data_IF_805090668775
#
_entry.id   IF_805090668775
#
_cell.length_a   1.000
_cell.length_b   1.000
_cell.length_c   1.000
_cell.angle_alpha   90.00
_cell.angle_beta   90.00
_cell.angle_gamma   90.00
#
_symmetry.space_group_name_H-M   'P 1'
#
loop_
_entity.id
_entity.type
_entity.pdbx_description
1 polymer ?
#
# COMPACT_ATOMS: atom_id res chain seq x y z
N UNK A 1 43.38 26.89 51.10
CA UNK A 1 42.00 25.96 51.29
C UNK A 1 41.01 26.43 50.31
N UNK A 2 40.63 25.50 49.24
CA UNK A 2 40.71 24.38 48.06
C UNK A 2 39.90 23.71 49.29
N UNK A 3 38.28 22.59 49.22
CA UNK A 3 38.04 22.68 47.78
C UNK A 3 36.67 22.50 47.74
N UNK A 4 35.74 22.82 47.12
CA UNK A 4 35.23 21.83 45.84
C UNK A 4 34.35 20.66 45.80
N UNK A 5 33.00 19.99 45.87
CA UNK A 5 32.25 19.06 45.57
C UNK A 5 31.55 18.75 46.53
N UNK A 6 30.39 17.92 46.63
CA UNK A 6 29.72 17.47 45.68
C UNK A 6 28.13 17.49 45.73
N UNK A 7 27.55 18.22 44.85
CA UNK A 7 25.95 17.49 44.69
C UNK A 7 25.46 17.31 42.99
N UNK A 8 25.88 16.70 42.51
CA UNK A 8 26.20 15.74 40.86
C UNK A 8 24.96 14.90 41.09
N UNK A 9 23.40 15.31 41.25
CA UNK A 9 23.04 13.82 40.46
C UNK A 9 21.48 14.33 40.03
N UNK A 10 21.72 15.70 39.38
CA UNK A 10 20.19 15.73 38.10
C UNK A 10 20.68 16.07 37.31
N UNK A 11 20.75 15.05 36.02
CA UNK A 11 21.39 15.13 34.71
C UNK A 11 19.95 15.78 33.74
N UNK A 12 20.16 16.68 34.07
CA UNK A 12 19.25 18.37 33.25
C UNK A 12 20.33 17.78 32.16
N UNK A 13 19.54 17.03 30.48
CA UNK A 13 19.93 17.50 29.52
C UNK A 13 19.64 18.61 29.15
N UNK A 14 20.33 19.78 29.23
CA UNK A 14 20.18 21.26 28.76
C UNK A 14 21.10 21.56 27.99
N UNK A 15 20.25 20.87 26.03
CA UNK A 15 20.48 20.93 24.95
C UNK A 15 20.57 22.72 24.36
N UNK A 16 21.66 22.96 24.43
CA UNK A 16 21.84 24.63 23.99
C UNK A 16 21.14 24.70 22.55
N UNK A 17 20.34 24.90 22.24
CA UNK A 17 19.89 25.45 21.56
C UNK A 17 20.06 26.69 20.82
N UNK A 18 21.40 26.35 19.63
CA UNK A 18 21.94 27.17 18.66
C UNK A 18 21.12 27.34 17.16
N UNK A 19 20.67 28.72 17.63
CA UNK A 19 20.14 29.53 16.68
C UNK A 19 20.89 29.83 14.95
N UNK A 20 21.56 28.59 14.79
CA UNK A 20 22.64 29.24 13.70
C UNK A 20 22.67 28.39 12.63
N UNK A 21 22.05 26.47 12.53
CA UNK A 21 21.98 25.67 11.72
C UNK A 21 20.50 25.63 10.92
N UNK A 22 20.64 25.80 9.62
CA UNK A 22 19.57 26.58 8.76
C UNK A 22 18.75 25.19 8.44
N UNK A 23 17.27 25.19 8.48
CA UNK A 23 16.21 24.02 7.37
C UNK A 23 16.23 23.06 7.31
N UNK A 24 17.31 21.97 7.34
CA UNK A 24 17.24 20.97 7.14
C UNK A 24 16.97 20.08 7.92
N UNK A 25 17.19 19.78 9.19
CA UNK A 25 17.34 19.16 10.60
C UNK A 25 16.03 18.81 11.16
N UNK A 26 15.14 19.88 11.22
CA UNK A 26 13.96 20.13 11.45
C UNK A 26 12.64 18.55 11.07
N UNK A 27 12.90 18.22 9.40
CA UNK A 27 12.45 17.43 9.02
C UNK A 27 12.76 15.72 9.36
N UNK A 28 13.93 15.02 9.34
CA UNK A 28 14.45 14.23 9.60
C UNK A 28 13.89 13.79 11.26
N UNK A 29 14.68 15.07 12.45
CA UNK A 29 14.37 14.85 13.40
C UNK A 29 12.78 14.37 14.21
N UNK A 30 11.53 15.11 12.45
CA UNK A 30 10.14 14.83 13.16
C UNK A 30 9.79 13.53 12.57
N UNK A 31 10.76 13.01 11.02
CA UNK A 31 10.59 11.63 10.52
C UNK A 31 10.90 10.46 11.85
N UNK A 32 12.02 11.16 12.62
CA UNK A 32 12.69 9.97 13.36
C UNK A 32 11.62 9.99 14.44
N UNK A 33 11.44 11.00 15.21
CA UNK A 33 10.14 11.20 16.33
C UNK A 33 9.20 10.44 15.76
N UNK A 34 8.37 10.55 14.36
CA UNK A 34 7.18 9.65 14.22
C UNK A 34 7.84 8.45 14.06
N UNK A 35 9.07 7.67 13.62
CA UNK A 35 9.36 6.58 13.59
C UNK A 35 9.32 5.46 14.84
N UNK A 36 10.20 6.25 15.84
CA UNK A 36 10.32 5.65 17.27
C UNK A 36 8.56 6.14 18.34
N UNK A 37 7.76 6.86 18.08
CA UNK A 37 6.28 6.67 18.03
C UNK A 37 5.91 5.29 17.62
N UNK A 38 6.10 5.27 15.86
CA UNK A 38 5.60 3.33 15.71
C UNK A 38 5.83 2.48 16.22
N UNK A 39 7.33 2.72 17.13
CA UNK A 39 7.44 1.79 18.00
C UNK A 39 6.99 1.20 19.25
N UNK A 40 6.14 2.07 19.43
CA UNK A 40 5.36 2.19 20.89
C UNK A 40 3.58 0.97 20.39
N UNK A 41 3.24 1.11 18.92
CA UNK A 41 2.90 0.52 18.90
C UNK A 41 2.67 -1.51 18.55
N UNK A 42 4.25 -1.56 19.11
CA UNK A 42 4.30 -3.05 19.06
C UNK A 42 3.68 -3.93 20.28
N UNK A 43 3.08 -3.09 20.81
CA UNK A 43 2.16 -3.61 21.71
C UNK A 43 0.57 -3.73 21.69
N UNK A 44 0.19 -3.29 20.53
CA UNK A 44 -1.24 -3.62 19.74
C UNK A 44 -1.54 -4.87 19.06
N UNK A 45 -0.66 -6.62 18.87
CA UNK A 45 -1.44 -6.74 18.54
C UNK A 45 -1.08 -8.42 19.99
N UNK A 46 -1.43 -7.74 20.61
CA UNK A 46 -1.52 -8.30 22.37
C UNK A 46 -1.32 -10.06 22.59
N UNK A 47 -2.12 -10.31 21.99
CA UNK A 47 -2.59 -11.87 21.32
C UNK A 47 -2.82 -12.36 19.85
N UNK A 48 -2.44 -13.85 20.23
CA UNK A 48 -2.72 -14.81 19.08
C UNK A 48 -3.83 -14.19 18.02
N UNK A 49 -5.06 -14.18 18.55
CA UNK A 49 -6.32 -13.80 17.96
C UNK A 49 -5.99 -12.22 17.33
N UNK A 50 -5.40 -11.58 18.00
CA UNK A 50 -5.32 -9.99 17.21
C UNK A 50 -3.97 -10.07 15.76
N UNK A 51 -3.60 -11.59 16.31
CA UNK A 51 -3.04 -11.38 14.72
C UNK A 51 -3.32 -12.25 13.41
N UNK A 52 -4.34 -13.24 13.90
CA UNK A 52 -4.83 -13.39 13.11
C UNK A 52 -5.84 -13.04 12.71
N UNK A 53 -7.09 -11.98 13.24
CA UNK A 53 -7.55 -11.06 12.94
C UNK A 53 -6.99 -10.02 11.89
N UNK A 54 -5.86 -9.54 12.09
CA UNK A 54 -4.56 -8.99 11.26
C UNK A 54 -4.78 -9.32 9.89
N UNK A 55 -3.92 -10.41 10.30
CA UNK A 55 -3.46 -11.29 9.02
C UNK A 55 -4.92 -11.55 7.68
N UNK A 56 -6.23 -11.90 8.05
CA UNK A 56 -7.68 -11.97 7.59
C UNK A 56 -7.83 -10.82 7.07
N UNK A 57 -7.80 -9.51 7.48
CA UNK A 57 -7.74 -8.06 7.06
C UNK A 57 -7.24 -7.84 6.23
N UNK A 58 -5.44 -8.75 5.79
CA UNK A 58 -4.81 -7.87 4.71
C UNK A 58 -5.20 -8.95 3.53
N UNK A 59 -5.29 -10.41 4.20
CA UNK A 59 -5.95 -11.17 3.13
C UNK A 59 -6.91 -10.74 2.28
N UNK A 60 -8.17 -10.22 3.19
CA UNK A 60 -9.11 -9.26 2.43
C UNK A 60 -9.30 -8.35 1.83
N UNK A 61 -8.19 -7.65 2.03
CA UNK A 61 -8.10 -6.28 1.74
C UNK A 61 -7.40 -6.89 -0.21
N UNK A 62 -6.58 -7.16 0.15
CA UNK A 62 -5.47 -7.67 -1.33
C UNK A 62 -7.05 -8.21 -2.38
N UNK A 63 -7.38 -9.45 -1.51
CA UNK A 63 -8.69 -10.39 -2.36
C UNK A 63 -9.32 -9.15 -3.15
N UNK A 64 -9.93 -8.24 -2.15
CA UNK A 64 -10.83 -6.69 -2.45
C UNK A 64 -10.50 -6.04 -3.87
N UNK A 65 -8.97 -5.74 -3.46
CA UNK A 65 -8.27 -4.80 -4.37
C UNK A 65 -7.89 -5.60 -5.57
N UNK A 66 -8.03 -6.75 -5.84
CA UNK A 66 -7.34 -7.75 -6.99
C UNK A 66 -8.91 -7.62 -7.80
N UNK A 67 -10.07 -8.14 -6.92
CA UNK A 67 -11.08 -7.68 -7.57
C UNK A 67 -11.49 -6.24 -8.23
N UNK A 68 -11.33 -5.49 -7.94
CA UNK A 68 -11.39 -4.15 -8.29
C UNK A 68 -10.39 -3.82 -9.71
N UNK A 69 -9.41 -4.28 -9.80
CA UNK A 69 -8.22 -4.31 -10.44
C UNK A 69 -8.91 -5.20 -11.72
N UNK A 70 -9.36 -6.46 -11.69
CA UNK A 70 -10.10 -6.61 -12.53
C UNK A 70 -11.43 -6.38 -13.35
N UNK A 71 -12.06 -5.61 -12.75
CA UNK A 71 -13.31 -4.87 -12.90
C UNK A 71 -13.04 -3.27 -13.94
N UNK A 72 -11.76 -3.00 -13.65
CA UNK A 72 -11.26 -1.85 -15.00
C UNK A 72 -11.36 -1.65 -16.12
N UNK A 73 -11.97 -0.94 -17.15
CA UNK A 73 -11.83 -0.82 -18.35
C UNK A 73 -10.30 -1.22 -18.82
N UNK A 74 -10.70 -1.99 -19.79
CA UNK A 74 -9.56 -2.26 -20.56
C UNK A 74 -9.22 -1.10 -21.83
N UNK A 75 -8.28 -0.89 -22.31
CA UNK A 75 -7.92 -0.04 -23.07
C UNK A 75 -6.46 -0.22 -23.87
N UNK A 76 -6.45 -0.53 -25.51
CA UNK A 76 -5.78 -1.15 -26.14
C UNK A 76 -5.44 0.07 -27.26
N UNK A 77 -4.30 0.89 -27.58
CA UNK A 77 -3.83 1.28 -28.76
C UNK A 77 -4.88 1.00 -30.27
N UNK A 78 -4.70 -0.20 -30.14
CA UNK A 78 -4.85 -0.69 -31.45
C UNK A 78 -6.05 -1.09 -31.87
N UNK A 79 -7.29 -0.79 -30.62
CA UNK A 79 -8.81 -1.17 -30.49
C UNK A 79 -9.54 -0.20 -31.37
N UNK A 80 -9.94 -0.50 -32.07
CA UNK A 80 -11.11 0.47 -33.39
C UNK A 80 -12.25 0.60 -33.04
N UNK A 81 -12.68 0.00 -31.47
CA UNK A 81 -13.86 0.49 -31.10
C UNK A 81 -15.20 -0.48 -31.11
N UNK A 82 -14.81 -1.69 -32.04
CA UNK A 82 -15.75 -2.15 -32.29
C UNK A 82 -16.03 -3.76 -32.44
N UNK A 83 -14.16 -4.33 -32.91
CA UNK A 83 -14.04 -5.97 -33.56
C UNK A 83 -13.33 -5.82 -31.62
N UNK A 84 -13.43 -7.08 -31.82
CA UNK A 84 -12.73 -8.04 -30.25
C UNK A 84 -11.17 -8.12 -31.02
N UNK A 85 -10.55 -7.82 -30.18
CA UNK A 85 -8.99 -7.73 -30.41
C UNK A 85 -8.79 -9.12 -30.69
N UNK A 86 -9.17 -10.47 -29.75
CA UNK A 86 -8.56 -11.62 -30.19
C UNK A 86 -9.39 -12.34 -31.72
N UNK A 87 -10.37 -11.81 -31.98
CA UNK A 87 -10.98 -12.73 -32.79
C UNK A 87 -12.12 -12.28 -34.08
N UNK A 88 -11.96 -10.92 -34.01
CA UNK A 88 -11.86 -9.48 -34.90
C UNK A 88 -13.66 -9.83 -34.89
N UNK A 89 -14.22 -10.22 -34.37
CA UNK A 89 -16.14 -10.25 -33.80
C UNK A 89 -16.55 -9.44 -33.02
N UNK A 90 -17.87 -8.51 -33.64
CA UNK A 90 -18.53 -7.76 -33.35
C UNK A 90 -18.80 -7.96 -31.43
N UNK A 91 -18.04 -7.13 -31.03
CA UNK A 91 -18.44 -6.22 -29.70
C UNK A 91 -20.35 -6.33 -29.40
N UNK A 92 -20.93 -6.88 -28.39
CA UNK A 92 -21.96 -6.23 -28.20
C UNK A 92 -21.86 -4.57 -27.36
N UNK A 93 -22.70 -4.04 -27.68
CA UNK A 93 -23.00 -2.88 -27.10
C UNK A 93 -22.96 -2.57 -25.74
N UNK A 94 -23.73 -3.24 -25.25
CA UNK A 94 -23.51 -3.38 -23.54
C UNK A 94 -22.19 -3.81 -23.03
N UNK A 95 -21.36 -4.54 -23.61
CA UNK A 95 -19.83 -4.75 -23.32
C UNK A 95 -18.88 -3.72 -23.91
N UNK A 96 -19.37 -3.49 -24.70
CA UNK A 96 -18.45 -1.63 -25.50
C UNK A 96 -19.01 -0.39 -24.11
N UNK A 97 -19.84 -0.28 -23.43
CA UNK A 97 -20.33 0.50 -22.68
C UNK A 97 -19.75 0.64 -21.22
N UNK A 98 -18.94 -0.93 -21.35
CA UNK A 98 -18.16 -1.53 -19.69
C UNK A 98 -17.07 -1.16 -20.05
N UNK A 99 -16.97 -0.54 -21.14
CA UNK A 99 -14.75 -0.40 -21.63
C UNK A 99 -14.37 -1.91 -21.63
N UNK A 100 -15.03 -2.42 -22.23
CA UNK A 100 -14.37 -4.43 -22.46
C UNK A 100 -14.45 -3.91 -23.83
N UNK A 101 -12.99 -4.51 -24.32
CA UNK A 101 -12.35 -4.53 -25.30
C UNK A 101 -12.32 -6.48 -26.26
N UNK A 102 -12.75 -7.19 -25.14
CA UNK A 102 -12.72 -8.54 -25.58
C UNK A 102 -14.46 -8.86 -25.65
N UNK A 103 -14.93 -10.09 -26.79
CA UNK A 103 -16.04 -10.72 -26.86
C UNK A 103 -16.19 -11.67 -25.72
N UNK A 104 -17.00 -12.16 -25.33
CA UNK A 104 -17.80 -12.69 -23.93
C UNK A 104 -16.39 -14.16 -23.93
N UNK A 105 -16.70 -14.70 -25.11
CA UNK A 105 -16.11 -16.02 -25.52
C UNK A 105 -14.69 -16.02 -25.42
N UNK A 106 -13.79 -14.82 -26.15
CA UNK A 106 -12.22 -15.28 -26.12
C UNK A 106 -12.37 -15.03 -24.10
N UNK A 107 -12.96 -13.91 -23.48
CA UNK A 107 -12.72 -12.93 -22.18
C UNK A 107 -12.95 -15.21 -21.27
N UNK A 108 -13.90 -15.82 -21.69
CA UNK A 108 -14.21 -16.50 -20.61
C UNK A 108 -13.13 -17.55 -21.32
N UNK A 109 -12.46 -18.05 -22.49
CA UNK A 109 -11.13 -18.76 -22.46
C UNK A 109 -10.23 -17.92 -21.84
N UNK A 110 -10.15 -17.00 -21.66
CA UNK A 110 -8.57 -16.27 -21.10
C UNK A 110 -9.17 -16.90 -19.63
N UNK A 111 -10.01 -16.59 -19.25
CA UNK A 111 -10.60 -17.32 -17.61
C UNK A 111 -9.74 -18.59 -16.84
N UNK A 112 -10.78 -18.91 -18.18
CA UNK A 112 -10.53 -20.54 -18.32
C UNK A 112 -9.26 -21.07 -18.21
N UNK A 113 -8.49 -20.61 -18.72
CA UNK A 113 -6.48 -20.73 -18.86
C UNK A 113 -6.04 -20.67 -17.84
N UNK A 114 -6.26 -19.37 -17.08
CA UNK A 114 -5.88 -18.69 -16.03
C UNK A 114 -5.81 -19.34 -14.91
N UNK A 115 -7.32 -19.92 -14.55
CA UNK A 115 -7.29 -21.08 -13.61
C UNK A 115 -6.90 -22.12 -13.67
N UNK A 116 -6.22 -22.61 -14.66
CA UNK A 116 -5.61 -24.45 -14.81
C UNK A 116 -3.99 -24.01 -14.78
N UNK A 117 -3.54 -22.87 -14.96
CA UNK A 117 -1.93 -22.46 -14.58
C UNK A 117 -1.86 -21.92 -13.89
N UNK A 118 -2.60 -21.14 -12.81
CA UNK A 118 -2.57 -20.61 -11.46
C UNK A 118 -2.61 -21.88 -10.13
N UNK A 119 -2.34 -23.61 -10.72
CA UNK A 119 -2.49 -24.46 -9.17
C UNK A 119 -1.20 -25.04 -9.08
#
# INVERSE_FOLDING_TARGET
>A
MNVILVVDFWFAVRYPYNKRVGFKRKRLLEEICMALEKNENFFELTDENDRASAIEAQFNEDALENARRKTLPETNPDFDGVHCIDCDEKIPAARLRLGKIRCVECQTVLEKQGKFFAG
#
